data_IF_908846983241
#
_entry.id   IF_908846983241
#
_cell.length_a   1.000
_cell.length_b   1.000
_cell.length_c   1.000
_cell.angle_alpha   90.00
_cell.angle_beta   90.00
_cell.angle_gamma   90.00
#
_symmetry.space_group_name_H-M   'P 1'
#
loop_
_entity.id
_entity.type
_entity.pdbx_description
1 polymer ?
#
# COMPACT_ATOMS: atom_id res chain seq x y z
N UNK A 1 -34.44 -17.80 -1.95
CA UNK A 1 -33.80 -17.29 -0.74
C UNK A 1 -32.16 -16.89 -1.33
N UNK A 2 -31.22 -17.70 -1.59
CA UNK A 2 -29.80 -17.14 -2.30
C UNK A 2 -30.28 -15.99 -3.19
N UNK A 3 -30.53 -16.05 -3.80
CA UNK A 3 -30.72 -15.07 -5.56
C UNK A 3 -31.62 -14.01 -4.81
N UNK A 4 -32.35 -14.05 -3.83
CA UNK A 4 -32.98 -12.35 -3.61
C UNK A 4 -32.23 -11.95 -2.99
N UNK A 5 -31.38 -12.11 -2.14
CA UNK A 5 -30.40 -11.36 -0.85
C UNK A 5 -29.18 -10.96 -1.75
N UNK A 6 -28.61 -11.25 -2.63
CA UNK A 6 -27.64 -11.01 -3.58
C UNK A 6 -28.14 -10.03 -4.12
N UNK A 7 -29.25 -10.39 -5.30
CA UNK A 7 -29.87 -9.09 -5.79
C UNK A 7 -29.79 -7.77 -5.30
N UNK A 8 -30.32 -8.25 -3.80
CA UNK A 8 -30.84 -6.88 -3.09
C UNK A 8 -29.61 -6.68 -2.56
N UNK A 9 -28.22 -6.93 -2.41
CA UNK A 9 -27.16 -6.59 -1.96
C UNK A 9 -26.41 -5.86 -2.83
N UNK A 10 -26.30 -6.03 -4.36
CA UNK A 10 -25.92 -5.74 -5.54
C UNK A 10 -26.15 -4.00 -5.53
N UNK A 11 -27.69 -4.30 -5.21
CA UNK A 11 -28.39 -2.91 -5.35
C UNK A 11 -27.99 -1.83 -4.60
N UNK A 12 -28.26 -2.14 -3.19
CA UNK A 12 -27.44 -1.27 -2.45
C UNK A 12 -26.22 -0.86 -2.86
N UNK A 13 -25.15 -1.83 -3.04
CA UNK A 13 -23.70 -1.15 -3.39
C UNK A 13 -23.97 -0.43 -4.07
N UNK A 14 -24.85 -0.55 -5.81
CA UNK A 14 -25.00 0.47 -6.60
C UNK A 14 -25.10 1.97 -6.59
N UNK A 15 -26.88 1.70 -5.48
CA UNK A 15 -27.42 2.91 -5.14
C UNK A 15 -26.16 4.05 -4.20
N UNK A 16 -25.25 3.42 -3.39
CA UNK A 16 -24.68 3.48 -2.78
C UNK A 16 -23.14 4.77 -3.50
N UNK A 17 -22.66 3.60 -4.31
CA UNK A 17 -22.13 3.66 -5.26
C UNK A 17 -22.15 5.27 -6.07
N UNK A 18 -23.45 4.99 -6.80
CA UNK A 18 -24.00 5.89 -6.90
C UNK A 18 -24.22 7.73 -6.76
N UNK A 19 -24.70 8.16 -5.44
CA UNK A 19 -24.36 8.48 -4.31
C UNK A 19 -23.30 9.31 -3.68
N UNK A 20 -22.04 8.81 -3.98
CA UNK A 20 -20.55 9.24 -3.62
C UNK A 20 -19.97 9.53 -5.06
N UNK A 21 -20.16 8.96 -6.21
CA UNK A 21 -20.20 9.79 -6.96
C UNK A 21 -20.75 10.94 -7.70
N UNK A 22 -21.92 10.94 -6.96
CA UNK A 22 -22.86 12.57 -7.49
C UNK A 22 -22.43 13.86 -6.44
N UNK A 23 -21.80 13.25 -5.06
CA UNK A 23 -21.48 13.94 -4.24
C UNK A 23 -20.14 14.44 -4.38
N UNK A 24 -18.86 13.54 -5.04
CA UNK A 24 -17.74 14.19 -5.11
C UNK A 24 -18.05 14.79 -6.86
N UNK A 25 -18.83 14.65 -7.93
CA UNK A 25 -19.26 15.87 -8.66
C UNK A 25 -19.61 17.12 -8.51
N UNK A 26 -20.34 16.95 -7.49
CA UNK A 26 -20.27 18.31 -6.87
C UNK A 26 -19.24 19.26 -6.15
N UNK A 27 -18.44 18.76 -6.09
CA UNK A 27 -17.35 19.26 -4.75
C UNK A 27 -17.34 19.07 -3.61
N UNK A 28 -18.39 17.76 -3.42
CA UNK A 28 -18.79 17.41 -1.99
C UNK A 28 -18.14 16.41 -1.47
N UNK A 29 -17.05 16.08 -1.83
CA UNK A 29 -15.79 15.05 -1.58
C UNK A 29 -16.11 14.43 0.15
N UNK A 30 -15.91 15.35 0.86
CA UNK A 30 -16.15 15.38 2.54
C UNK A 30 -17.67 14.80 2.85
N UNK A 31 -18.20 15.32 2.14
CA UNK A 31 -19.80 14.68 2.78
C UNK A 31 -19.60 12.88 2.10
N UNK A 32 -19.13 12.81 0.91
CA UNK A 32 -18.61 11.34 0.59
C UNK A 32 -18.45 10.30 1.76
N UNK A 33 -16.95 11.27 2.19
CA UNK A 33 -16.49 10.13 2.91
C UNK A 33 -16.77 10.29 4.84
N UNK A 34 -17.64 11.24 5.14
CA UNK A 34 -18.07 11.23 5.78
C UNK A 34 -19.54 10.26 5.93
N UNK A 35 -19.89 10.19 4.88
CA UNK A 35 -21.07 8.78 4.41
C UNK A 35 -20.94 7.78 4.66
N UNK A 36 -19.19 7.12 3.97
CA UNK A 36 -18.66 6.05 3.98
C UNK A 36 -17.99 5.65 5.67
N UNK A 37 -17.70 6.80 6.14
CA UNK A 37 -17.17 6.55 7.46
C UNK A 37 -18.17 5.56 8.03
N UNK A 38 -19.68 6.80 8.50
CA UNK A 38 -20.87 6.42 9.39
C UNK A 38 -21.20 4.89 9.06
N UNK A 39 -20.74 4.44 7.61
CA UNK A 39 -21.69 3.47 6.88
C UNK A 39 -20.96 2.07 7.13
N UNK A 40 -19.41 2.61 8.09
CA UNK A 40 -18.43 1.34 8.28
C UNK A 40 -17.65 0.83 7.46
N UNK A 41 -18.32 1.59 5.88
CA UNK A 41 -17.46 0.99 4.59
C UNK A 41 -16.10 1.95 4.24
N UNK A 42 -15.20 0.87 4.99
CA UNK A 42 -13.49 1.35 5.00
C UNK A 42 -13.46 0.97 3.51
N UNK A 43 -13.19 0.06 2.44
CA UNK A 43 -12.93 0.54 1.88
C UNK A 43 -13.34 1.00 0.90
N UNK A 44 -14.53 1.60 0.66
CA UNK A 44 -15.08 2.59 -0.16
C UNK A 44 -14.45 3.81 0.60
N UNK A 45 -13.94 3.80 1.92
CA UNK A 45 -13.36 4.97 2.63
C UNK A 45 -12.12 5.22 2.03
N UNK A 46 -11.55 4.49 1.54
CA UNK A 46 -10.06 4.29 1.44
C UNK A 46 -9.63 4.55 -0.34
N UNK A 47 -10.97 4.17 -1.06
CA UNK A 47 -10.97 4.23 -2.18
C UNK A 47 -11.09 5.43 -3.23
N UNK A 48 -11.99 6.46 -2.05
CA UNK A 48 -11.96 7.87 -2.44
C UNK A 48 -11.52 8.63 -1.48
N UNK A 49 -10.61 8.37 -0.72
CA UNK A 49 -9.67 8.94 0.01
C UNK A 49 -8.58 9.16 -0.95
N UNK A 50 -8.14 7.95 -1.79
CA UNK A 50 -6.89 8.04 -2.64
C UNK A 50 -7.05 8.49 -3.86
N UNK A 51 -8.68 8.60 -4.09
CA UNK A 51 -9.08 9.51 -5.49
C UNK A 51 -9.07 10.96 -5.29
N UNK A 52 -9.08 10.98 -3.96
CA UNK A 52 -9.33 13.11 -3.90
C UNK A 52 -7.47 12.78 -3.08
N UNK A 53 -6.34 12.08 -3.46
CA UNK A 53 -5.32 12.68 -2.77
C UNK A 53 -5.28 12.76 -1.00
N UNK A 54 -5.88 12.27 -0.62
CA UNK A 54 -6.04 12.02 0.94
C UNK A 54 -5.40 11.08 1.32
N UNK A 55 -4.11 10.90 1.20
CA UNK A 55 -3.29 9.66 1.38
C UNK A 55 -3.51 9.57 2.70
N UNK A 56 -3.42 10.36 3.81
CA UNK A 56 -3.02 10.19 5.26
C UNK A 56 -4.15 9.19 5.89
N UNK A 57 -5.22 10.25 5.14
CA UNK A 57 -6.91 9.73 5.53
C UNK A 57 -7.30 8.00 5.21
N UNK A 58 -6.72 7.85 4.01
CA UNK A 58 -6.42 6.24 3.68
C UNK A 58 -5.56 5.31 4.67
N UNK A 59 -4.47 5.80 4.44
CA UNK A 59 -3.87 5.10 5.26
C UNK A 59 -4.58 5.05 7.14
N UNK A 60 -4.72 6.22 7.74
CA UNK A 60 -5.22 5.92 8.72
C UNK A 60 -6.52 4.99 8.88
N UNK A 61 -7.00 4.63 7.75
CA UNK A 61 -8.25 3.93 7.62
C UNK A 61 -8.02 2.47 7.18
N UNK A 62 -6.84 2.20 6.38
CA UNK A 62 -6.44 1.11 6.04
C UNK A 62 -5.42 0.35 7.24
N UNK A 63 -5.17 0.73 8.37
CA UNK A 63 -4.87 0.28 9.31
C UNK A 63 -5.66 -0.65 9.95
N UNK A 64 -6.94 -0.25 9.94
CA UNK A 64 -8.38 -0.96 10.74
C UNK A 64 -8.43 -2.46 9.97
N UNK A 65 -7.66 -2.41 9.03
CA UNK A 65 -7.92 -3.88 7.56
C UNK A 65 -6.59 -4.58 8.10
N UNK A 66 -5.78 -3.84 8.32
CA UNK A 66 -4.42 -4.50 8.54
C UNK A 66 -3.55 -4.30 7.53
N UNK A 67 -1.90 -5.23 8.05
CA UNK A 67 -0.99 -4.93 7.54
C UNK A 67 -0.70 -4.54 5.88
N UNK A 68 -1.71 -5.40 5.10
CA UNK A 68 -1.48 -5.80 3.74
C UNK A 68 -2.02 -4.83 3.33
N UNK A 69 -3.33 -4.07 3.70
CA UNK A 69 -4.30 -2.89 3.28
C UNK A 69 -3.42 -1.96 3.30
N UNK A 70 -2.57 -1.76 4.64
CA UNK A 70 -1.48 -0.36 4.69
C UNK A 70 -0.58 -0.24 3.65
N UNK A 71 -0.11 -1.62 3.49
CA UNK A 71 1.30 -1.41 2.63
C UNK A 71 0.35 -0.93 0.80
N UNK A 72 -0.85 -1.49 0.65
CA UNK A 72 -1.54 -1.15 -0.76
C UNK A 72 -1.89 -0.05 -0.71
N UNK A 73 -2.13 0.62 0.09
CA UNK A 73 -2.49 2.36 0.33
C UNK A 73 -0.67 2.95 -0.17
N UNK A 74 0.04 2.42 0.83
CA UNK A 74 1.41 3.17 0.71
C UNK A 74 2.14 2.67 -0.92
N UNK A 75 1.94 1.44 -1.33
CA UNK A 75 2.52 1.65 -2.39
C UNK A 75 1.76 2.10 -3.76
N UNK A 76 0.64 2.51 -3.20
CA UNK A 76 -0.31 3.50 -4.28
C UNK A 76 0.19 4.65 -4.16
N UNK A 77 0.42 5.13 -2.93
CA UNK A 77 0.67 6.78 -2.59
C UNK A 77 2.56 6.53 -3.17
N UNK A 78 3.32 5.85 -2.84
CA UNK A 78 4.38 5.95 -3.62
C UNK A 78 4.79 5.95 -5.27
N UNK A 79 3.88 5.30 -5.71
CA UNK A 79 3.76 4.92 -7.27
C UNK A 79 3.19 6.94 -7.83
N UNK A 80 1.98 7.18 -6.68
CA UNK A 80 1.47 8.59 -7.33
C UNK A 80 2.26 9.73 -6.99
N UNK A 81 3.27 9.99 -6.00
CA UNK A 81 4.41 11.04 -5.45
C UNK A 81 5.61 11.15 -5.01
N UNK A 82 6.22 9.98 -5.10
CA UNK A 82 7.39 9.06 -4.88
C UNK A 82 8.01 8.58 -3.62
N UNK A 83 8.82 7.94 -3.05
CA UNK A 83 9.22 7.92 -1.80
C UNK A 83 9.23 8.73 -0.55
N UNK A 84 9.50 10.26 -0.77
CA UNK A 84 9.69 10.65 0.85
C UNK A 84 8.74 11.24 1.17
N UNK A 85 7.71 11.49 0.87
CA UNK A 85 6.24 11.78 1.61
C UNK A 85 5.40 10.36 2.03
N UNK A 86 5.54 9.27 1.64
CA UNK A 86 4.80 8.19 2.21
C UNK A 86 6.10 8.00 3.54
N UNK A 87 7.18 7.79 3.18
CA UNK A 87 8.41 7.59 4.19
C UNK A 87 8.23 7.84 5.16
N UNK A 88 8.19 9.91 4.79
CA UNK A 88 8.00 10.47 6.52
C UNK A 88 6.91 10.02 7.15
N UNK A 89 5.82 9.99 6.29
CA UNK A 89 4.38 9.57 7.16
C UNK A 89 4.36 8.29 8.04
N UNK A 90 5.30 6.94 7.11
CA UNK A 90 4.97 5.85 8.26
C UNK A 90 6.66 6.39 9.30
N UNK A 91 7.31 6.86 9.11
CA UNK A 91 8.61 6.88 9.79
C UNK A 91 7.72 7.76 11.23
N UNK A 92 6.88 9.01 11.28
CA UNK A 92 6.26 9.73 11.82
C UNK A 92 5.20 8.87 12.76
N UNK A 93 4.68 8.01 11.88
CA UNK A 93 3.67 7.02 12.47
C UNK A 93 4.04 5.76 13.30
N UNK A 94 5.30 5.38 13.31
CA UNK A 94 6.33 4.09 13.59
C UNK A 94 6.03 3.31 12.77
N UNK A 95 5.29 3.12 11.71
CA UNK A 95 5.05 2.00 10.92
C UNK A 95 5.69 1.73 9.64
N UNK A 96 6.94 2.74 9.29
CA UNK A 96 8.10 2.09 8.26
C UNK A 96 8.56 0.70 8.44
N UNK A 97 8.58 0.19 9.39
CA UNK A 97 9.02 -1.02 9.94
C UNK A 97 8.14 -2.20 9.36
N UNK A 98 6.71 -1.80 9.64
CA UNK A 98 5.44 -2.70 9.59
C UNK A 98 5.70 -3.12 7.67
N UNK A 99 5.38 -1.76 6.81
CA UNK A 99 5.41 -1.76 5.58
C UNK A 99 6.36 -2.13 4.96
N UNK A 100 7.50 -1.91 5.09
CA UNK A 100 8.82 -2.60 4.83
C UNK A 100 8.53 -4.09 5.04
N UNK A 101 7.91 -5.00 5.95
CA UNK A 101 8.51 -6.39 6.52
C UNK A 101 7.15 -6.65 5.40
N UNK A 102 6.34 -6.07 5.31
CA UNK A 102 4.39 -6.72 4.10
C UNK A 102 5.47 -6.74 2.70
N UNK A 103 6.51 -5.32 2.18
CA UNK A 103 7.02 -4.84 1.04
C UNK A 103 7.73 -6.24 1.17
N UNK A 104 8.84 -7.09 1.67
CA UNK A 104 10.00 -7.83 1.63
C UNK A 104 8.38 -9.11 1.36
N UNK A 105 8.05 -9.05 1.79
CA UNK A 105 7.06 -10.72 2.10
C UNK A 105 6.55 -10.55 0.47
N UNK A 106 6.14 -9.83 0.06
CA UNK A 106 5.47 -9.38 -1.09
C UNK A 106 6.27 -9.43 -2.62
N UNK A 107 7.50 -9.90 -2.01
CA UNK A 107 8.41 -9.52 -3.17
C UNK A 107 8.65 -7.90 -3.96
N UNK A 108 8.41 -6.52 -3.27
CA UNK A 108 8.29 -5.54 -3.69
C UNK A 108 10.02 -4.87 -3.15
N UNK A 109 10.62 -5.55 -3.32
CA UNK A 109 12.59 -5.45 -3.41
C UNK A 109 12.52 -3.40 -3.40
N UNK A 110 12.16 -3.40 -4.86
CA UNK A 110 12.88 -1.67 -5.00
C UNK A 110 11.55 -0.74 -4.87
N UNK A 111 10.65 -1.18 -4.15
CA UNK A 111 9.83 -0.44 -3.15
C UNK A 111 10.19 0.03 -1.94
N UNK A 112 10.48 -1.40 -1.11
CA UNK A 112 11.43 -1.52 0.09
C UNK A 112 12.45 -0.66 0.45
N UNK A 113 13.37 -1.17 -0.82
CA UNK A 113 14.67 -0.15 -0.44
C UNK A 113 14.54 1.51 -0.74
N UNK A 114 13.77 2.14 -1.60
CA UNK A 114 13.22 3.10 -1.83
C UNK A 114 12.63 4.06 -0.47
N UNK A 115 11.78 3.50 0.01
CA UNK A 115 10.74 3.53 1.05
C UNK A 115 11.98 3.64 2.51
N UNK A 116 12.41 2.76 2.45
CA UNK A 116 13.95 2.14 3.48
C UNK A 116 14.61 3.37 3.64
N UNK A 117 14.98 4.15 2.38
CA UNK A 117 16.38 4.74 2.44
C UNK A 117 15.55 6.64 2.76
N UNK A 118 14.25 6.55 2.42
CA UNK A 118 13.92 7.71 2.70
C UNK A 118 13.30 7.82 3.48
N UNK A 119 12.42 6.64 4.55
CA UNK A 119 12.84 6.95 5.95
C UNK A 119 13.97 7.13 6.48
N UNK A 120 15.34 7.25 6.22
CA UNK A 120 16.23 7.46 7.03
C UNK A 120 17.12 6.20 7.15
N UNK A 121 16.27 4.92 6.62
CA UNK A 121 17.36 3.69 7.08
C UNK A 121 18.87 3.93 6.64
N UNK A 122 19.74 3.69 7.61
CA UNK A 122 21.19 3.80 7.03
C UNK A 122 21.95 2.97 6.51
N UNK A 123 21.65 1.83 7.11
CA UNK A 123 22.47 0.46 6.33
C UNK A 123 21.36 -0.63 5.79
N UNK A 124 21.09 -0.26 4.46
CA UNK A 124 19.91 -1.10 3.75
C UNK A 124 20.33 -2.72 3.51
N UNK A 125 22.05 -3.04 4.32
CA UNK A 125 22.61 -4.16 4.02
C UNK A 125 21.85 -5.29 4.41
N UNK A 126 21.28 -4.67 5.63
CA UNK A 126 20.39 -6.19 6.38
C UNK A 126 18.94 -6.11 5.65
N UNK A 127 18.00 -4.97 4.55
CA UNK A 127 16.95 -5.48 4.05
C UNK A 127 17.84 -5.66 2.36
N UNK A 128 18.16 -5.66 1.90
CA UNK A 128 18.87 -6.31 1.05
C UNK A 128 19.07 -7.70 0.82
N UNK A 129 19.36 -8.11 2.03
CA UNK A 129 19.75 -9.50 2.22
C UNK A 129 18.05 -10.36 2.78
N UNK A 130 17.92 -9.63 3.26
CA UNK A 130 16.16 -10.11 3.29
C UNK A 130 15.19 -10.21 1.85
N UNK A 131 15.07 -9.57 1.16
CA UNK A 131 15.15 -9.48 0.13
C UNK A 131 15.26 -10.09 -0.77
N UNK A 132 16.58 -10.24 -0.96
CA UNK A 132 17.40 -11.83 -1.99
C UNK A 132 16.92 -13.04 -1.05
N UNK A 133 16.66 -12.83 0.03
CA UNK A 133 16.90 -14.33 0.61
C UNK A 133 14.90 -14.23 -0.32
N UNK A 134 14.12 -13.78 0.36
CA UNK A 134 12.36 -13.73 -0.19
C UNK A 134 12.60 -14.15 -1.98
N UNK A 135 13.19 -13.00 -2.55
CA UNK A 135 13.04 -13.35 -4.07
C UNK A 135 13.41 -14.68 -4.19
N UNK A 136 14.48 -15.24 -3.64
CA UNK A 136 15.13 -16.94 -3.80
C UNK A 136 13.91 -17.76 -3.42
N UNK A 137 13.46 -17.59 -2.37
CA UNK A 137 12.37 -18.39 -2.16
C UNK A 137 10.92 -18.46 -2.74
N UNK A 138 11.04 -16.79 -3.29
CA UNK A 138 9.92 -17.01 -4.21
C UNK A 138 10.01 -17.88 -5.85
N UNK A 139 11.32 -18.22 -6.16
CA UNK A 139 11.92 -18.36 -7.56
C UNK A 139 12.36 -16.95 -8.51
N UNK A 140 12.17 -15.81 -7.70
CA UNK A 140 12.74 -15.02 -8.41
C UNK A 140 14.06 -14.42 -8.02
N UNK A 141 14.92 -15.66 -9.04
CA UNK A 141 16.36 -15.51 -8.92
C UNK A 141 16.98 -14.31 -9.67
N UNK A 142 16.23 -13.61 -10.80
CA UNK A 142 16.85 -12.82 -11.41
C UNK A 142 16.83 -11.32 -10.75
N UNK A 143 15.57 -11.06 -10.73
CA UNK A 143 15.22 -10.11 -9.27
C UNK A 143 16.41 -10.19 -8.46
N UNK A 144 16.79 -11.40 -7.61
CA UNK A 144 17.63 -11.35 -6.80
C UNK A 144 19.04 -10.76 -7.15
N UNK A 145 19.24 -11.25 -7.99
CA UNK A 145 20.89 -11.21 -8.92
C UNK A 145 20.75 -9.69 -9.09
N UNK A 146 19.82 -9.27 -10.28
CA UNK A 146 19.52 -7.71 -10.26
C UNK A 146 19.64 -6.89 -8.76
N UNK A 147 18.80 -7.17 -7.42
CA UNK A 147 19.22 -6.15 -6.46
C UNK A 147 20.70 -6.09 -6.50
N UNK A 148 21.25 -7.38 -6.39
CA UNK A 148 22.38 -7.50 -5.40
C UNK A 148 23.66 -6.76 -6.28
N UNK A 149 23.48 -6.65 -8.10
CA UNK A 149 24.32 -5.73 -9.18
C UNK A 149 23.74 -4.49 -8.76
N UNK A 150 22.81 -4.13 -8.25
CA UNK A 150 22.46 -2.73 -8.31
C UNK A 150 22.92 -2.04 -6.80
N UNK A 151 23.57 -2.86 -6.38
CA UNK A 151 23.75 -2.85 -4.90
C UNK A 151 25.54 -2.63 -4.42
N UNK A 152 25.95 -3.28 -5.71
CA UNK A 152 27.41 -3.69 -5.81
C UNK A 152 28.02 -4.97 -4.88
N UNK A 153 27.16 -5.76 -5.06
CA UNK A 153 27.11 -6.79 -3.93
C UNK A 153 27.26 -7.90 -5.25
N UNK A 154 28.50 -7.96 -6.16
CA UNK A 154 28.84 -9.12 -7.04
C UNK A 154 29.18 -10.43 -6.79
N UNK A 155 29.87 -10.37 -5.77
CA UNK A 155 30.44 -12.08 -5.12
C UNK A 155 28.97 -12.77 -4.57
N UNK A 156 27.93 -12.06 -4.42
CA UNK A 156 26.65 -12.99 -3.39
C UNK A 156 25.96 -13.38 -4.87
N UNK A 157 26.00 -12.45 -6.22
CA UNK A 157 25.75 -13.14 -7.10
C UNK A 157 25.93 -14.62 -7.70
N UNK A 158 27.30 -14.77 -7.06
CA UNK A 158 28.00 -15.83 -7.74
C UNK A 158 27.51 -17.40 -7.23
N UNK A 159 27.02 -16.71 -5.97
CA UNK A 159 26.14 -17.64 -4.67
C UNK A 159 24.66 -18.12 -4.87
N UNK A 160 23.89 -17.28 -5.91
CA UNK A 160 22.36 -17.79 -6.86
C UNK A 160 22.52 -19.22 -7.33
#
# INVERSE_FOLDING_TARGET
ALNILTQAGDSVINEKQGIVEDLVSKGRGKEAQDMLARTGDITGYISLSKKLGLWEDALNMSEKLGADELFSVVYDWYNAVGPEKPARVLLRNNKLQECINTGIKKGEGRFVLSIGKAGGILNLGDIIDQVVKQNIQNGNVNEAATLLKENGKYAEIVQL
#
